data_IF_704835230884
#
_entry.id   IF_704835230884
#
_cell.length_a   1.000
_cell.length_b   1.000
_cell.length_c   1.000
_cell.angle_alpha   90.00
_cell.angle_beta   90.00
_cell.angle_gamma   90.00
#
_symmetry.space_group_name_H-M   'P 1'
#
loop_
_entity.id
_entity.type
_entity.pdbx_description
1 polymer ?
#
# COMPACT_ATOMS: atom_id res chain seq x y z
N UNK A 1 -29.26 -5.91 -8.84
CA UNK A 1 -28.48 -4.89 -8.43
C UNK A 1 -27.30 -5.14 -7.35
N UNK A 2 -27.34 -6.39 -6.76
CA UNK A 2 -26.56 -6.81 -5.40
C UNK A 2 -25.59 -7.67 -5.87
N UNK A 3 -25.14 -8.21 -6.82
CA UNK A 3 -24.12 -9.06 -7.35
C UNK A 3 -22.33 -7.75 -7.07
N UNK A 4 -22.58 -6.67 -7.94
CA UNK A 4 -21.14 -6.06 -7.71
C UNK A 4 -20.45 -5.15 -6.64
N UNK A 5 -20.74 -5.78 -5.43
CA UNK A 5 -20.33 -5.13 -4.36
C UNK A 5 -19.88 -6.33 -3.35
N UNK A 6 -20.05 -7.22 -4.19
CA UNK A 6 -18.85 -8.76 -3.77
C UNK A 6 -17.55 -8.65 -4.15
N UNK A 7 -17.44 -8.05 -5.15
CA UNK A 7 -15.80 -7.78 -5.72
C UNK A 7 -15.06 -7.13 -5.10
N UNK A 8 -15.63 -6.02 -4.42
CA UNK A 8 -15.05 -4.87 -3.86
C UNK A 8 -13.42 -5.22 -2.57
N UNK A 9 -13.73 -6.56 -2.10
CA UNK A 9 -13.00 -6.71 -0.90
C UNK A 9 -11.97 -7.35 -0.56
N UNK A 10 -10.98 -7.46 -2.44
CA UNK A 10 -9.49 -8.02 -2.37
C UNK A 10 -8.61 -7.21 -3.01
N UNK A 11 -8.89 -5.67 -2.93
CA UNK A 11 -7.68 -5.20 -3.23
C UNK A 11 -7.01 -4.02 -2.49
N UNK A 12 -6.57 -4.97 -1.47
CA UNK A 12 -5.88 -4.63 -0.49
C UNK A 12 -3.99 -4.05 -1.34
N UNK A 13 -3.57 -3.16 -1.11
CA UNK A 13 -2.30 -2.87 -1.48
C UNK A 13 -1.33 -3.88 -0.74
N UNK A 14 -1.16 -5.05 -0.49
CA UNK A 14 -0.40 -5.62 0.20
C UNK A 14 1.17 -5.47 -0.37
N UNK A 15 1.64 -4.81 1.20
CA UNK A 15 2.92 -4.48 1.02
C UNK A 15 4.22 -6.09 0.51
N UNK A 16 5.34 -5.65 0.32
CA UNK A 16 6.08 -6.45 -0.20
C UNK A 16 6.24 -7.79 0.43
N UNK A 17 6.50 -7.84 1.94
CA UNK A 17 6.13 -8.68 3.54
C UNK A 17 5.22 -9.60 3.36
N UNK A 18 4.14 -8.93 2.68
CA UNK A 18 2.73 -9.55 3.14
C UNK A 18 2.25 -10.31 2.23
N UNK A 19 3.02 -10.29 0.99
CA UNK A 19 2.60 -11.55 -0.15
C UNK A 19 2.93 -12.71 0.30
N UNK A 20 4.16 -12.92 1.31
CA UNK A 20 5.25 -14.08 1.64
C UNK A 20 3.91 -14.50 2.64
N UNK A 21 3.58 -13.73 3.75
CA UNK A 21 3.23 -13.93 5.06
C UNK A 21 1.75 -14.47 4.71
N UNK A 22 1.02 -13.74 3.55
CA UNK A 22 -0.36 -14.11 3.02
C UNK A 22 -0.05 -15.82 2.13
N UNK A 23 0.84 -15.63 1.39
CA UNK A 23 0.87 -17.25 0.98
C UNK A 23 1.17 -18.10 1.71
N UNK A 24 1.78 -17.94 2.59
CA UNK A 24 2.37 -19.35 3.79
C UNK A 24 0.90 -19.29 4.65
N UNK A 25 0.08 -18.22 4.59
CA UNK A 25 -1.06 -18.34 6.05
C UNK A 25 -2.22 -19.15 4.75
N UNK A 26 -2.36 -18.56 3.17
CA UNK A 26 -3.18 -19.45 2.38
C UNK A 26 -3.34 -20.67 2.49
N UNK A 27 -1.61 -21.20 2.58
CA UNK A 27 -1.43 -22.88 2.24
C UNK A 27 -1.88 -22.96 3.75
N UNK A 28 -1.43 -22.72 4.53
CA UNK A 28 -1.87 -23.45 6.01
C UNK A 28 -2.85 -23.56 6.20
N UNK A 29 -3.72 -22.58 5.72
CA UNK A 29 -5.41 -22.48 5.70
C UNK A 29 -6.08 -23.80 4.68
N UNK A 30 -5.20 -23.79 3.43
CA UNK A 30 -6.07 -24.95 2.56
C UNK A 30 -5.19 -26.06 3.00
N UNK A 31 -3.82 -26.41 3.51
CA UNK A 31 -3.98 -27.96 4.32
C UNK A 31 -4.36 -28.14 5.26
N UNK A 32 -5.02 -27.23 6.21
CA UNK A 32 -5.83 -27.39 7.29
C UNK A 32 -7.56 -27.89 6.81
N UNK A 33 -8.08 -27.29 5.95
CA UNK A 33 -9.07 -27.22 5.52
C UNK A 33 -9.44 -28.61 4.54
N UNK A 34 -7.98 -28.90 3.98
CA UNK A 34 -7.87 -30.11 3.16
C UNK A 34 -7.71 -31.31 3.89
N UNK A 35 -7.05 -31.23 5.46
CA UNK A 35 -7.23 -32.49 6.60
C UNK A 35 -8.66 -32.63 6.94
N UNK A 36 -9.18 -31.71 7.00
CA UNK A 36 -10.91 -31.64 7.93
C UNK A 36 -11.68 -31.08 7.04
N UNK A 37 -12.05 -31.73 5.96
CA UNK A 37 -12.64 -31.64 4.94
C UNK A 37 -14.44 -31.69 6.06
N UNK A 38 -15.36 -30.04 5.69
CA UNK A 38 -16.72 -29.74 5.38
C UNK A 38 -17.23 -29.44 4.21
N UNK A 39 -18.69 -30.17 4.40
CA UNK A 39 -19.33 -29.58 3.06
C UNK A 39 -19.70 -27.93 3.33
N UNK A 40 -19.67 -27.46 5.03
CA UNK A 40 -19.99 -25.75 5.28
C UNK A 40 -18.74 -24.90 4.92
N UNK A 41 -17.27 -25.97 4.58
CA UNK A 41 -16.49 -25.01 4.26
C UNK A 41 -16.23 -24.80 2.94
N UNK A 42 -16.91 -25.37 1.80
CA UNK A 42 -16.72 -25.52 0.53
C UNK A 42 -16.93 -24.04 -0.23
N UNK A 43 -17.77 -22.97 0.29
CA UNK A 43 -17.48 -21.63 -0.05
C UNK A 43 -15.92 -20.82 0.25
N UNK A 44 -15.64 -21.55 2.00
CA UNK A 44 -14.16 -21.19 2.25
C UNK A 44 -13.16 -21.67 1.05
N UNK A 45 -13.19 -23.32 0.65
CA UNK A 45 -12.48 -23.83 -0.15
C UNK A 45 -12.18 -23.10 -1.32
N UNK A 46 -12.87 -22.07 -1.92
CA UNK A 46 -12.90 -21.60 -3.19
C UNK A 46 -12.60 -20.34 -2.88
N UNK A 47 -13.07 -19.77 -1.70
CA UNK A 47 -12.14 -18.39 -1.75
C UNK A 47 -10.77 -18.08 -1.37
N UNK A 48 -10.29 -19.33 -0.61
CA UNK A 48 -8.88 -19.24 -0.36
C UNK A 48 -8.01 -19.87 -1.63
N UNK A 49 -8.68 -20.98 -2.28
CA UNK A 49 -7.79 -21.60 -3.30
C UNK A 49 -7.47 -20.34 -4.48
N UNK A 50 -8.85 -19.64 -4.58
CA UNK A 50 -9.14 -18.36 -5.61
C UNK A 50 -8.35 -17.27 -5.60
N UNK A 51 -8.23 -16.45 -4.16
CA UNK A 51 -6.62 -15.87 -2.94
C UNK A 51 -5.78 -16.32 -3.78
N UNK A 52 -5.49 -17.59 -3.33
CA UNK A 52 -3.61 -17.88 -3.90
C UNK A 52 -3.69 -18.19 -5.26
N UNK A 53 -4.59 -18.71 -6.31
CA UNK A 53 -4.17 -18.17 -7.57
C UNK A 53 -3.74 -16.75 -8.02
N UNK A 54 -5.00 -15.69 -7.22
CA UNK A 54 -4.28 -14.47 -7.70
C UNK A 54 -3.32 -13.95 -7.11
N UNK A 55 -2.67 -14.57 -6.31
CA UNK A 55 -1.88 -14.01 -5.59
C UNK A 55 0.01 -14.55 -6.36
N UNK A 56 -0.67 -15.97 -6.83
CA UNK A 56 0.35 -16.53 -6.96
C UNK A 56 0.93 -16.06 -8.79
N UNK A 57 -0.17 -15.43 -9.76
CA UNK A 57 -0.16 -15.10 -10.97
C UNK A 57 0.63 -13.50 -10.92
N UNK A 58 0.24 -12.79 -9.57
CA UNK A 58 0.99 -11.49 -9.21
C UNK A 58 2.01 -11.44 -8.74
N UNK A 59 2.88 -12.68 -8.07
CA UNK A 59 3.85 -12.85 -7.81
C UNK A 59 5.05 -13.63 -9.04
N UNK A 60 3.82 -13.72 -10.07
CA UNK A 60 5.37 -14.38 -11.42
C UNK A 60 4.97 -12.78 -12.00
N UNK A 61 4.23 -12.10 -12.41
CA UNK A 61 3.61 -10.81 -13.50
C UNK A 61 5.33 -9.81 -12.38
N UNK A 62 5.19 -9.97 -11.44
CA UNK A 62 6.17 -9.04 -10.87
C UNK A 62 7.73 -9.41 -10.54
N UNK A 63 8.06 -10.63 -10.76
CA UNK A 63 8.88 -11.86 -10.27
C UNK A 63 9.49 -11.30 -11.82
N UNK A 64 8.93 -11.39 -12.84
CA UNK A 64 9.09 -11.25 -14.61
C UNK A 64 9.83 -9.99 -14.38
N UNK A 65 9.08 -8.72 -13.88
CA UNK A 65 9.95 -7.41 -14.19
C UNK A 65 10.88 -7.20 -13.01
N UNK A 66 11.54 -8.53 -12.37
CA UNK A 66 12.61 -8.09 -11.39
C UNK A 66 12.26 -7.26 -10.31
N UNK A 67 11.15 -6.93 -9.88
CA UNK A 67 10.75 -6.30 -8.70
C UNK A 67 11.15 -6.65 -7.51
N UNK A 68 12.07 -5.85 -6.62
CA UNK A 68 12.78 -5.97 -5.37
C UNK A 68 11.23 -6.88 -4.08
N UNK A 69 10.33 -5.80 -4.29
CA UNK A 69 8.97 -5.93 -3.61
C UNK A 69 8.76 -6.93 -3.40
N UNK A 70 8.95 -8.45 -4.34
CA UNK A 70 8.71 -9.44 -4.38
C UNK A 70 9.32 -10.55 -4.02
N UNK A 71 10.67 -10.25 -4.15
CA UNK A 71 11.76 -11.50 -3.61
C UNK A 71 11.80 -12.18 -2.79
N UNK A 72 11.25 -11.62 -1.67
CA UNK A 72 11.13 -12.34 -0.20
C UNK A 72 9.66 -13.66 -0.49
N UNK A 73 8.95 -13.23 -1.19
CA UNK A 73 7.73 -14.72 -1.08
C UNK A 73 8.23 -15.17 -3.04
N UNK A 74 9.21 -15.20 -3.81
CA UNK A 74 9.50 -15.49 -4.88
C UNK A 74 10.90 -16.83 -4.13
N UNK A 75 11.36 -16.56 -3.08
CA UNK A 75 12.36 -16.85 -2.43
C UNK A 75 11.82 -17.66 -1.57
N UNK A 76 10.98 -17.55 -0.84
CA UNK A 76 9.99 -18.67 -0.18
C UNK A 76 9.05 -19.31 -0.97
N UNK A 77 8.89 -19.39 -2.27
CA UNK A 77 8.02 -20.41 -3.25
C UNK A 77 9.40 -21.17 -3.85
N UNK A 78 10.36 -20.60 -4.35
CA UNK A 78 11.73 -21.62 -4.02
C UNK A 78 12.23 -22.56 -3.29
N UNK A 79 11.82 -22.03 -1.95
CA UNK A 79 12.32 -22.95 -1.03
C UNK A 79 11.21 -24.06 -0.44
N UNK A 80 10.31 -23.68 -0.56
CA UNK A 80 8.89 -24.60 -0.53
C UNK A 80 8.95 -25.96 -1.37
N UNK A 81 9.19 -25.44 -3.09
CA UNK A 81 9.21 -26.41 -4.50
C UNK A 81 7.72 -26.30 -4.67
N UNK A 82 6.30 -26.98 -3.70
CA UNK A 82 5.19 -26.71 -3.94
C UNK A 82 4.79 -26.95 -2.52
N UNK A 83 3.36 -25.63 -3.09
CA UNK A 83 2.84 -25.70 -2.09
C UNK A 83 2.20 -26.70 -0.71
N UNK A 84 1.96 -27.40 0.39
CA UNK A 84 1.71 -27.66 1.23
C UNK A 84 0.52 -28.45 0.71
N UNK A 85 -0.53 -27.66 0.32
CA UNK A 85 -2.05 -28.21 0.21
C UNK A 85 -2.32 -28.97 -1.04
N UNK A 86 -1.12 -28.03 -1.81
CA UNK A 86 -0.88 -29.00 -2.97
C UNK A 86 -0.57 -30.75 -3.22
N UNK A 87 0.53 -30.30 -2.00
CA UNK A 87 0.78 -32.24 -1.88
C UNK A 87 -0.54 -33.29 -1.52
N UNK A 88 -1.59 -32.36 -1.11
CA UNK A 88 -2.62 -33.05 -0.16
C UNK A 88 -3.56 -33.39 -1.46
N UNK A 89 -3.74 -32.97 -2.31
CA UNK A 89 -4.85 -33.07 -3.37
C UNK A 89 -4.96 -34.08 -4.08
N UNK A 90 -5.98 -34.97 -3.72
CA UNK A 90 -6.77 -36.27 -4.46
C UNK A 90 -7.98 -35.42 -5.17
N UNK A 91 -8.14 -35.06 -5.94
CA UNK A 91 -9.31 -34.49 -6.66
C UNK A 91 -10.89 -35.46 -6.12
N UNK A 92 -10.21 -36.99 -6.70
CA UNK A 92 -11.95 -37.54 -6.73
C UNK A 92 -11.81 -37.58 -4.94
N UNK A 93 -11.09 -37.65 -4.22
CA UNK A 93 -11.32 -37.50 -2.46
C UNK A 93 -11.95 -36.29 -2.44
N UNK A 94 -11.50 -35.34 -2.81
CA UNK A 94 -12.11 -34.10 -2.40
C UNK A 94 -13.28 -33.56 -2.91
N UNK A 95 -13.70 -34.14 -4.36
CA UNK A 95 -15.12 -34.12 -4.45
C UNK A 95 -16.43 -34.41 -3.69
N UNK A 96 -15.72 -35.69 -3.17
CA UNK A 96 -16.51 -36.67 -2.52
C UNK A 96 -16.64 -35.65 -0.54
N UNK A 97 -15.44 -35.34 -0.42
CA UNK A 97 -15.41 -35.05 0.81
C UNK A 97 -16.06 -33.49 0.99
N UNK A 98 -15.80 -32.43 -0.06
CA UNK A 98 -17.04 -31.37 0.78
C UNK A 98 -18.41 -31.11 -0.43
N UNK A 99 -18.51 -32.60 -1.07
CA UNK A 99 -19.52 -32.80 -1.55
C UNK A 99 -19.97 -31.73 -2.59
N UNK A 100 -19.17 -31.48 -3.98
CA UNK A 100 -19.22 -30.73 -5.03
C UNK A 100 -19.72 -31.19 -5.81
N UNK A 101 -21.22 -30.26 -6.13
CA UNK A 101 -21.79 -30.40 -7.38
C UNK A 101 -20.64 -30.40 -8.57
N UNK A 102 -20.91 -31.00 -9.77
CA UNK A 102 -20.48 -31.10 -11.22
C UNK A 102 -20.21 -29.50 -11.65
N UNK A 103 -20.44 -28.53 -11.16
CA UNK A 103 -20.61 -27.26 -11.83
C UNK A 103 -19.12 -26.72 -11.21
N UNK A 104 -19.29 -27.53 -9.55
CA UNK A 104 -17.76 -26.94 -8.74
C UNK A 104 -16.73 -28.01 -8.62
N UNK A 105 -17.03 -29.41 -8.99
CA UNK A 105 -16.10 -30.09 -9.27
C UNK A 105 -15.16 -29.11 -10.63
N UNK A 106 -15.87 -29.31 -11.61
CA UNK A 106 -15.33 -28.42 -12.78
C UNK A 106 -14.55 -26.93 -12.12
N UNK A 107 -14.85 -26.46 -11.49
CA UNK A 107 -14.04 -25.21 -11.04
C UNK A 107 -13.42 -25.40 -10.32
N UNK A 108 -13.20 -26.77 -9.26
CA UNK A 108 -12.19 -26.70 -8.89
C UNK A 108 -10.88 -27.16 -9.29
N UNK A 109 -10.95 -28.47 -9.89
CA UNK A 109 -9.79 -28.73 -11.05
C UNK A 109 -9.28 -27.64 -11.99
N UNK A 110 -10.27 -26.96 -12.78
CA UNK A 110 -9.71 -25.84 -13.34
C UNK A 110 -8.68 -24.66 -12.65
N UNK A 111 -9.28 -24.36 -11.18
CA UNK A 111 -8.31 -24.02 -10.21
C UNK A 111 -6.92 -24.37 -9.94
N UNK A 112 -7.27 -25.43 -9.57
CA UNK A 112 -5.88 -26.27 -9.30
C UNK A 112 -4.83 -26.34 -10.39
N UNK A 113 -5.52 -26.80 -11.75
CA UNK A 113 -4.79 -26.71 -12.99
C UNK A 113 -4.24 -25.03 -13.17
N UNK A 114 -5.03 -24.15 -12.81
CA UNK A 114 -4.56 -22.56 -13.10
C UNK A 114 -3.17 -22.66 -12.26
N UNK A 115 -3.09 -23.25 -10.86
CA UNK A 115 -2.24 -22.63 -10.06
C UNK A 115 -0.74 -23.90 -10.10
N UNK A 116 -1.23 -24.91 -10.26
CA UNK A 116 -0.06 -25.54 -11.02
C UNK A 116 0.45 -24.93 -11.67
N UNK A 117 0.02 -24.78 -13.39
CA UNK A 117 1.04 -23.70 -14.16
C UNK A 117 0.97 -22.47 -13.71
N UNK A 118 0.63 -21.98 -12.65
CA UNK A 118 1.09 -20.69 -12.14
C UNK A 118 2.65 -20.97 -11.88
N UNK A 119 2.90 -22.19 -10.83
CA UNK A 119 4.06 -22.62 -10.17
C UNK A 119 4.87 -23.04 -11.13
N UNK A 120 4.60 -23.81 -12.29
CA UNK A 120 5.45 -24.24 -13.38
C UNK A 120 6.15 -22.69 -14.22
N UNK A 121 5.51 -22.44 -14.27
CA UNK A 121 5.46 -20.57 -15.10
C UNK A 121 6.69 -20.07 -14.01
N UNK A 122 6.57 -19.63 -12.50
CA UNK A 122 7.41 -19.32 -11.30
C UNK A 122 8.70 -20.14 -11.86
N UNK A 123 8.64 -21.42 -11.72
CA UNK A 123 10.01 -21.79 -11.74
C UNK A 123 10.90 -22.08 -13.05
N UNK A 124 10.07 -21.90 -14.06
CA UNK A 124 10.74 -21.39 -15.71
C UNK A 124 11.42 -19.74 -15.67
N UNK A 125 10.69 -19.09 -14.83
CA UNK A 125 11.34 -17.41 -14.65
C UNK A 125 12.43 -17.35 -13.48
N UNK A 126 12.37 -18.60 -12.46
CA UNK A 126 13.55 -18.45 -12.01
C UNK A 126 14.68 -19.10 -12.62
N UNK A 127 14.37 -19.70 -13.56
CA UNK A 127 15.85 -20.51 -14.11
C UNK A 127 16.63 -19.14 -15.15
N UNK A 128 15.78 -17.93 -15.51
CA UNK A 128 16.61 -17.43 -16.11
C UNK A 128 16.60 -15.86 -14.69
N UNK A 129 16.37 -16.52 -13.61
CA UNK A 129 16.74 -15.75 -12.54
C UNK A 129 17.16 -16.13 -11.27
N UNK A 130 18.41 -16.82 -11.24
CA UNK A 130 18.34 -17.58 -10.49
C UNK A 130 18.88 -17.19 -9.07
N UNK A 131 19.73 -16.44 -8.77
CA UNK A 131 20.20 -15.24 -7.84
C UNK A 131 19.41 -14.20 -7.56
N UNK A 132 17.95 -14.08 -7.42
CA UNK A 132 17.05 -12.97 -7.18
C UNK A 132 17.35 -11.51 -7.27
N UNK A 133 18.33 -11.37 -8.74
CA UNK A 133 18.37 -10.10 -9.20
C UNK A 133 17.08 -9.17 -9.33
N UNK A 134 17.47 -7.96 -8.69
CA UNK A 134 16.29 -7.42 -8.85
C UNK A 134 16.29 -6.11 -9.30
N UNK A 135 15.64 -5.46 -10.42
CA UNK A 135 15.95 -4.59 -10.93
C UNK A 135 15.26 -3.00 -9.95
N UNK A 136 15.98 -2.21 -8.84
CA UNK A 136 15.65 -1.49 -8.17
C UNK A 136 14.40 -0.32 -9.04
N UNK A 137 13.26 -0.16 -8.84
CA UNK A 137 12.22 0.54 -9.45
C UNK A 137 12.69 2.32 -9.13
N UNK A 138 13.02 2.84 -9.84
CA UNK A 138 13.70 3.84 -10.32
C UNK A 138 12.20 4.41 -10.09
N UNK A 139 11.92 5.20 -9.62
CA UNK A 139 10.37 5.92 -9.48
C UNK A 139 9.66 5.79 -11.22
N UNK A 140 8.82 4.53 -11.71
CA UNK A 140 8.57 4.58 -12.92
C UNK A 140 7.19 5.36 -13.37
N UNK A 141 6.71 5.52 -12.24
CA UNK A 141 4.99 6.19 -12.32
C UNK A 141 5.33 8.08 -12.68
N UNK A 142 6.44 8.62 -11.75
CA UNK A 142 6.59 9.74 -12.37
C UNK A 142 7.42 10.21 -13.49
N UNK A 143 8.19 9.59 -14.07
CA UNK A 143 9.06 9.33 -15.22
C UNK A 143 7.69 9.52 -16.43
N UNK A 144 7.34 9.05 -15.76
CA UNK A 144 5.55 8.78 -17.00
C UNK A 144 4.62 10.00 -17.36
N UNK A 145 4.84 10.14 -15.92
CA UNK A 145 3.98 11.76 -16.32
C UNK A 145 4.80 12.59 -16.72
N UNK A 146 6.00 12.83 -16.56
CA UNK A 146 6.77 13.78 -16.77
C UNK A 146 7.21 13.56 -18.62
N UNK A 147 7.12 12.58 -19.16
CA UNK A 147 6.86 12.18 -20.55
C UNK A 147 5.71 11.94 -21.28
N UNK A 148 4.93 12.23 -20.06
CA UNK A 148 3.09 12.31 -21.26
C UNK A 148 3.00 13.65 -21.17
N UNK A 149 3.36 14.38 -20.33
CA UNK A 149 3.22 16.04 -20.83
C UNK A 149 4.38 16.62 -21.17
N UNK A 150 5.35 16.04 -21.75
CA UNK A 150 6.34 16.57 -23.03
C UNK A 150 5.42 15.81 -23.94
N UNK A 151 5.23 14.71 -23.95
CA UNK A 151 4.11 14.01 -25.85
C UNK A 151 2.90 15.33 -25.73
N UNK A 152 2.12 15.77 -24.89
CA UNK A 152 0.75 15.99 -25.16
C UNK A 152 1.45 17.97 -25.34
N UNK A 153 2.80 18.31 -24.81
CA UNK A 153 3.54 19.26 -25.46
C UNK A 153 3.78 19.73 -26.96
N UNK A 154 4.60 18.22 -27.30
CA UNK A 154 4.88 18.41 -28.69
C UNK A 154 3.39 18.19 -29.66
N UNK A 155 3.08 17.55 -29.37
CA UNK A 155 1.42 17.26 -29.71
C UNK A 155 0.81 19.28 -30.08
N UNK A 156 0.44 19.86 -29.01
CA UNK A 156 0.29 20.96 -28.81
C UNK A 156 0.69 22.10 -29.78
N UNK A 157 1.92 21.76 -29.69
CA UNK A 157 2.84 22.56 -30.55
C UNK A 157 2.69 22.60 -32.20
N UNK A 158 2.39 21.49 -32.62
CA UNK A 158 2.12 21.32 -33.96
C UNK A 158 0.93 20.17 -34.27
N UNK A 159 0.21 20.77 -34.17
CA UNK A 159 -1.05 19.62 -33.98
C UNK A 159 -1.80 19.14 -35.51
N UNK A 160 -1.54 17.94 -35.32
CA UNK A 160 -2.34 16.91 -36.54
C UNK A 160 -3.68 16.32 -36.65
N UNK A 161 -4.18 16.93 -37.06
CA UNK A 161 -5.24 15.74 -37.61
C UNK A 161 -5.61 14.13 -37.19
N UNK A 162 -4.15 13.35 -37.56
CA UNK A 162 -4.02 12.15 -37.92
C UNK A 162 -3.49 11.61 -36.25
N UNK A 163 -3.10 12.27 -35.24
CA UNK A 163 -2.66 12.21 -34.05
C UNK A 163 -3.77 12.32 -32.88
N UNK A 164 -4.79 12.81 -33.08
CA UNK A 164 -6.09 13.14 -32.70
C UNK A 164 -6.47 12.28 -31.68
N UNK A 165 -6.36 11.12 -31.44
CA UNK A 165 -6.67 9.89 -31.26
C UNK A 165 -4.96 9.91 -29.98
N UNK A 166 -3.89 9.71 -30.33
CA UNK A 166 -2.73 9.76 -29.62
C UNK A 166 -2.94 10.84 -28.17
N UNK A 167 -3.11 12.36 -28.92
CA UNK A 167 -3.85 13.37 -28.21
C UNK A 167 -5.00 12.97 -26.72
N UNK A 168 -5.94 12.16 -27.31
CA UNK A 168 -6.59 12.08 -26.17
C UNK A 168 -6.40 10.94 -25.23
N UNK A 169 -5.31 10.14 -25.85
CA UNK A 169 -5.03 8.78 -25.45
C UNK A 169 -4.13 9.56 -24.02
N UNK A 170 -2.94 10.93 -24.52
CA UNK A 170 -2.51 10.84 -23.72
C UNK A 170 -2.51 11.98 -22.37
N UNK A 171 -3.98 12.72 -22.77
CA UNK A 171 -4.17 13.40 -21.65
C UNK A 171 -4.85 12.32 -20.49
N UNK A 172 -6.12 11.60 -21.61
CA UNK A 172 -6.30 10.59 -20.45
C UNK A 172 -5.65 9.67 -19.59
N UNK A 173 -4.11 9.90 -19.92
CA UNK A 173 -3.53 9.25 -19.28
C UNK A 173 -2.71 10.09 -18.26
N UNK A 174 -2.19 11.14 -18.85
CA UNK A 174 -1.97 12.26 -17.87
C UNK A 174 -2.93 12.50 -16.37
N UNK A 175 -4.16 12.64 -16.37
CA UNK A 175 -5.08 12.57 -15.93
C UNK A 175 -5.00 11.28 -14.75
N UNK A 176 -5.30 10.28 -15.29
CA UNK A 176 -4.89 9.01 -14.58
C UNK A 176 -3.47 9.10 -13.26
N UNK A 177 -2.33 9.27 -14.40
CA UNK A 177 -0.86 9.25 -13.56
C UNK A 177 -0.88 10.17 -12.68
N UNK A 178 -1.61 11.72 -12.49
CA UNK A 178 -1.79 12.92 -11.64
C UNK A 178 -2.85 12.25 -10.63
N UNK A 179 -4.14 11.17 -10.78
CA UNK A 179 -4.41 11.08 -9.64
C UNK A 179 -3.68 10.24 -8.77
N UNK A 180 -3.18 9.21 -9.14
CA UNK A 180 -2.36 8.45 -8.62
C UNK A 180 -1.38 9.16 -8.05
N UNK A 181 -0.31 10.14 -8.58
CA UNK A 181 0.26 11.31 -7.40
C UNK A 181 0.23 11.45 -6.70
N UNK A 182 -1.09 11.99 -6.77
CA UNK A 182 -1.72 13.04 -5.69
C UNK A 182 -2.06 11.70 -3.96
N UNK A 183 -2.74 10.98 -4.72
CA UNK A 183 -2.74 9.93 -3.84
C UNK A 183 -2.04 9.34 -3.19
N UNK A 184 -0.54 9.30 -3.73
CA UNK A 184 0.79 8.69 -3.16
C UNK A 184 1.37 9.99 -2.55
N UNK A 185 0.99 10.76 -2.94
CA UNK A 185 1.38 12.35 -2.09
C UNK A 185 0.92 12.14 -0.56
N UNK A 186 0.05 12.25 -0.77
CA UNK A 186 -1.33 12.60 0.41
C UNK A 186 -0.99 10.93 1.49
N UNK A 187 -0.66 9.89 0.77
CA UNK A 187 -0.22 9.35 2.14
C UNK A 187 1.18 9.18 2.68
N UNK A 188 2.35 10.18 2.36
CA UNK A 188 3.51 10.50 2.65
C UNK A 188 4.70 9.80 2.47
N UNK A 189 4.11 9.30 0.87
CA UNK A 189 5.36 8.61 0.57
C UNK A 189 7.13 9.47 -0.01
N UNK A 190 7.57 9.42 0.47
CA UNK A 190 8.98 9.79 0.83
C UNK A 190 9.71 10.38 -0.94
N UNK A 191 9.12 9.52 -1.66
CA UNK A 191 9.96 9.46 -3.08
C UNK A 191 8.97 10.35 -3.83
N UNK A 192 7.58 11.04 -3.17
CA UNK A 192 6.84 11.81 -4.15
C UNK A 192 6.95 12.92 -3.65
N UNK A 193 7.96 13.47 -2.57
CA UNK A 193 7.83 15.02 -1.86
C UNK A 193 8.96 15.94 -2.97
N UNK A 194 9.87 15.60 -3.29
CA UNK A 194 10.78 15.94 -4.57
C UNK A 194 10.24 16.86 -5.76
N UNK A 195 9.48 15.62 -6.24
CA UNK A 195 8.38 15.65 -7.19
C UNK A 195 7.24 16.54 -6.89
N UNK A 196 6.63 16.71 -6.02
CA UNK A 196 5.39 17.61 -5.99
C UNK A 196 5.85 18.65 -5.49
N UNK A 197 7.54 19.07 -4.72
CA UNK A 197 7.92 20.53 -5.04
C UNK A 197 8.12 21.29 -6.73
N UNK A 198 8.71 20.03 -7.53
CA UNK A 198 8.98 20.72 -8.65
C UNK A 198 7.36 20.93 -9.41
N UNK A 199 6.69 20.28 -9.12
CA UNK A 199 4.87 20.43 -9.70
C UNK A 199 4.62 21.47 -8.83
N UNK A 200 4.83 21.99 -7.76
CA UNK A 200 4.04 22.88 -7.37
C UNK A 200 4.71 24.43 -8.17
N UNK A 201 6.34 24.29 -7.59
CA UNK A 201 6.86 25.77 -8.56
C UNK A 201 6.35 26.11 -9.50
N UNK A 202 6.27 24.65 -10.87
CA UNK A 202 5.55 24.75 -12.37
C UNK A 202 3.94 25.60 -12.02
N UNK A 203 3.33 25.36 -10.83
CA UNK A 203 1.93 26.02 -11.19
C UNK A 203 0.79 25.15 -11.47
N UNK A 204 1.40 24.79 -12.99
CA UNK A 204 0.22 24.18 -14.02
C UNK A 204 1.30 23.13 -14.98
N UNK A 205 0.57 22.29 -15.51
CA UNK A 205 1.09 21.68 -16.49
C UNK A 205 2.00 22.40 -17.63
N UNK A 206 2.83 21.70 -18.47
CA UNK A 206 4.00 22.44 -19.00
C UNK A 206 3.24 22.42 -20.38
N UNK A 207 2.18 21.15 -21.03
CA UNK A 207 1.43 21.23 -22.42
C UNK A 207 0.54 22.70 -21.83
N UNK A 208 0.22 22.99 -20.91
CA UNK A 208 -0.99 24.21 -20.47
C UNK A 208 -0.53 25.31 -21.06
N UNK A 209 1.09 25.85 -21.57
CA UNK A 209 1.01 27.02 -22.17
C UNK A 209 0.53 27.57 -23.62
N UNK A 210 0.40 25.62 -24.03
CA UNK A 210 0.09 25.91 -25.30
C UNK A 210 -1.26 25.28 -25.72
N UNK A 211 -2.13 25.51 -24.51
CA UNK A 211 -3.30 24.53 -24.24
C UNK A 211 -4.50 25.89 -24.93
N UNK A 212 -3.94 26.30 -26.00
CA UNK A 212 -5.60 27.05 -26.60
C UNK A 212 -6.43 26.18 -27.51
N UNK A 213 -7.81 26.18 -26.35
CA UNK A 213 -8.09 25.08 -27.09
C UNK A 213 -9.23 25.23 -28.42
N UNK A 214 -9.13 26.66 -28.51
CA UNK A 214 -9.64 27.16 -29.91
C UNK A 214 -8.89 26.73 -31.32
N UNK A 215 -7.55 27.22 -30.71
CA UNK A 215 -6.42 26.94 -31.69
C UNK A 215 -6.49 25.69 -32.35
N UNK A 216 -6.36 24.69 -30.77
CA UNK A 216 -5.88 23.14 -31.28
C UNK A 216 -7.31 22.71 -31.57
N UNK A 217 -8.66 22.61 -31.43
CA UNK A 217 -9.47 22.05 -31.46
C UNK A 217 -9.40 22.28 -33.61
N UNK A 218 -9.60 23.54 -34.39
CA UNK A 218 -9.30 23.77 -35.40
C UNK A 218 -7.94 22.80 -35.71
N UNK A 219 -6.85 22.64 -35.33
CA UNK A 219 -5.48 22.17 -35.64
C UNK A 219 -5.70 20.49 -35.61
N UNK A 220 -6.41 20.01 -35.24
CA UNK A 220 -6.35 18.47 -34.71
C UNK A 220 -7.81 18.29 -35.79
N UNK A 221 -8.79 19.21 -36.59
CA UNK A 221 -9.84 18.93 -37.21
C UNK A 221 -11.06 18.18 -36.14
N UNK A 222 -11.22 19.16 -34.88
CA UNK A 222 -12.04 18.25 -33.68
C UNK A 222 -13.55 18.62 -34.64
N UNK A 223 -14.34 17.46 -34.59
CA UNK A 223 -16.08 17.55 -34.81
C UNK A 223 -16.79 18.36 -33.11
N UNK A 224 -17.69 18.52 -33.28
CA UNK A 224 -18.27 19.44 -32.00
C UNK A 224 -18.19 18.38 -31.00
N UNK A 225 -18.33 17.76 -30.81
CA UNK A 225 -18.17 16.74 -29.68
C UNK A 225 -17.30 16.17 -29.02
N UNK A 226 -16.28 16.22 -30.16
CA UNK A 226 -14.75 15.54 -29.77
C UNK A 226 -14.00 17.10 -29.14
N UNK A 227 -14.23 18.50 -29.43
CA UNK A 227 -13.96 19.60 -29.07
C UNK A 227 -14.90 19.87 -27.60
N UNK A 228 -15.83 19.47 -27.49
CA UNK A 228 -16.36 19.28 -26.24
C UNK A 228 -15.48 18.14 -24.99
N UNK A 229 -15.42 17.17 -25.36
CA UNK A 229 -14.65 15.91 -24.76
C UNK A 229 -13.20 16.94 -24.39
N UNK A 230 -12.42 17.06 -25.84
CA UNK A 230 -11.48 17.28 -25.40
C UNK A 230 -11.23 19.04 -24.40
N UNK A 231 -12.08 20.09 -24.86
CA UNK A 231 -12.65 20.53 -23.44
C UNK A 231 -12.21 20.10 -22.23
N UNK A 232 -13.02 19.33 -21.84
CA UNK A 232 -13.52 19.12 -20.62
C UNK A 232 -12.16 18.14 -20.19
N UNK A 233 -11.28 17.41 -21.07
CA UNK A 233 -10.54 16.84 -20.58
C UNK A 233 -9.46 18.02 -19.87
N UNK A 234 -9.19 19.07 -20.50
CA UNK A 234 -8.12 20.02 -20.48
C UNK A 234 -9.17 20.51 -18.76
N UNK A 235 -9.61 21.02 -18.52
CA UNK A 235 -10.25 21.44 -17.18
C UNK A 235 -10.42 20.65 -16.05
N UNK A 236 -10.44 19.03 -16.44
CA UNK A 236 -10.35 18.25 -15.61
C UNK A 236 -8.76 17.81 -15.10
N UNK A 237 -8.18 17.89 -15.97
CA UNK A 237 -7.06 18.05 -16.08
C UNK A 237 -6.04 19.26 -14.84
N UNK A 238 -6.44 20.64 -14.98
CA UNK A 238 -6.45 21.92 -14.11
C UNK A 238 -7.02 21.66 -12.90
N UNK A 239 -8.10 21.07 -12.53
CA UNK A 239 -9.08 21.08 -11.44
C UNK A 239 -8.34 19.75 -10.48
N UNK A 240 -7.50 18.76 -11.27
CA UNK A 240 -6.39 17.74 -10.40
C UNK A 240 -5.27 18.18 -9.94
N UNK A 241 -4.99 19.12 -11.44
CA UNK A 241 -3.62 19.99 -10.50
C UNK A 241 -4.22 20.83 -9.48
N UNK A 242 -4.99 21.79 -9.22
CA UNK A 242 -5.63 22.63 -8.21
C UNK A 242 -5.83 21.56 -7.17
N UNK A 243 -6.26 20.31 -6.97
CA UNK A 243 -6.24 19.70 -5.65
C UNK A 243 -4.23 19.17 -5.23
N UNK A 244 -4.13 19.44 -6.68
CA UNK A 244 -2.55 18.69 -6.32
C UNK A 244 -2.13 19.90 -5.67
N UNK A 245 -1.99 21.25 -6.02
CA UNK A 245 -1.26 22.21 -5.32
C UNK A 245 -1.91 22.64 -4.07
N UNK A 246 -3.46 22.29 -3.89
CA UNK A 246 -4.27 22.30 -2.49
C UNK A 246 -3.47 21.64 -1.39
N UNK A 247 -3.26 20.03 -1.79
CA UNK A 247 -2.69 19.37 -1.08
C UNK A 247 -1.31 19.17 -0.86
N UNK A 248 -0.49 19.95 -2.16
CA UNK A 248 0.41 20.87 -1.16
C UNK A 248 1.11 21.49 -0.49
N UNK A 249 0.39 22.91 -0.16
CA UNK A 249 -0.21 23.95 0.89
C UNK A 249 -0.62 23.20 2.45
N UNK A 250 -1.94 22.38 1.86
CA UNK A 250 -1.40 22.04 3.05
C UNK A 250 -0.63 20.80 3.98
N UNK A 251 0.24 20.24 3.26
CA UNK A 251 1.34 19.80 3.83
C UNK A 251 2.51 20.39 4.46
N UNK A 252 2.42 20.09 5.70
CA UNK A 252 3.15 21.21 6.54
C UNK A 252 4.75 20.77 6.09
N UNK A 253 4.94 19.72 6.04
CA UNK A 253 6.44 19.26 5.23
C UNK A 253 7.10 20.06 4.13
N UNK A 254 6.35 20.38 3.23
CA UNK A 254 5.92 20.86 2.04
C UNK A 254 7.18 21.95 1.27
N UNK A 255 6.80 22.75 2.24
CA UNK A 255 8.18 23.82 2.39
C UNK A 255 9.51 23.73 3.20
N UNK A 256 9.02 22.84 4.27
CA UNK A 256 10.18 21.92 5.44
C UNK A 256 11.37 21.40 4.62
N UNK A 257 13.04 21.99 5.21
CA UNK A 257 13.86 20.89 5.15
C UNK A 257 13.70 19.38 5.83
N UNK A 258 13.05 19.52 6.87
CA UNK A 258 12.55 18.59 7.66
C UNK A 258 11.72 17.85 7.12
N UNK A 259 11.57 16.36 6.67
CA UNK A 259 10.12 15.39 6.53
C UNK A 259 9.75 14.92 7.85
N UNK A 260 8.69 15.84 8.23
CA UNK A 260 7.94 15.05 9.25
C UNK A 260 6.75 14.08 9.10
N UNK A 261 6.95 13.51 7.69
CA UNK A 261 6.37 12.06 7.65
C UNK A 261 6.25 10.79 8.71
N UNK A 262 7.20 10.75 9.32
CA UNK A 262 7.10 9.46 9.99
C UNK A 262 6.58 10.54 11.57
N UNK A 263 6.73 11.43 11.91
CA UNK A 263 5.87 11.40 13.42
C UNK A 263 4.44 11.98 12.49
N UNK A 264 4.21 12.38 11.76
CA UNK A 264 2.69 12.33 11.22
C UNK A 264 2.26 10.69 11.19
N UNK A 265 2.72 10.20 10.50
CA UNK A 265 2.38 8.18 10.76
C UNK A 265 2.39 7.95 12.14
N UNK A 266 3.33 8.20 13.27
CA UNK A 266 3.28 8.28 14.37
C UNK A 266 2.09 8.45 15.21
N UNK A 267 1.25 10.14 14.86
CA UNK A 267 0.53 10.45 15.67
C UNK A 267 -0.74 9.65 14.85
N UNK A 268 -0.85 9.50 13.53
CA UNK A 268 -1.96 8.65 12.85
C UNK A 268 -2.25 7.72 13.85
N UNK A 269 -1.19 6.62 13.60
CA UNK A 269 -1.08 5.23 14.80
C UNK A 269 -1.70 5.20 16.03
N UNK A 270 -0.83 6.28 16.62
CA UNK A 270 -1.60 6.77 18.06
C UNK A 270 -3.12 7.11 18.12
N UNK A 271 -3.27 8.14 17.58
CA UNK A 271 -4.77 8.46 17.51
C UNK A 271 -5.81 7.19 17.10
N UNK A 272 -5.41 6.42 16.20
CA UNK A 272 -5.63 4.76 15.94
C UNK A 272 -6.07 4.02 16.89
N UNK A 273 -5.14 3.87 17.71
CA UNK A 273 -4.79 3.28 18.73
C UNK A 273 -5.74 3.93 20.18
N UNK A 274 -5.97 5.22 20.41
CA UNK A 274 -6.90 5.72 20.84
C UNK A 274 -8.10 5.17 20.78
N UNK A 275 -8.42 5.36 19.80
CA UNK A 275 -10.32 5.20 19.02
C UNK A 275 -10.36 3.54 19.78
N UNK A 276 -9.18 2.24 19.15
CA UNK A 276 -9.90 1.26 19.37
C UNK A 276 -9.73 1.00 21.08
N UNK A 277 -8.93 1.72 22.11
CA UNK A 277 -8.57 1.20 23.26
C UNK A 277 -10.01 2.37 24.13
N UNK A 278 -10.75 3.43 23.11
CA UNK A 278 -11.42 4.33 24.04
C UNK A 278 -12.95 3.44 23.38
N UNK A 279 -13.06 2.99 22.64
CA UNK A 279 -14.26 2.32 21.80
C UNK A 279 -14.09 0.91 21.49
N UNK A 280 -13.94 -0.42 22.75
CA UNK A 280 -13.27 -1.66 21.98
C UNK A 280 -13.84 -2.36 21.71
N UNK A 281 -13.70 -3.12 20.60
CA UNK A 281 -14.66 -3.90 20.20
C UNK A 281 -13.73 -5.47 19.72
N UNK A 282 -14.17 -6.70 19.98
CA UNK A 282 -13.25 -8.56 20.10
C UNK A 282 -12.93 -8.26 18.34
N UNK A 283 -13.89 -7.83 17.77
CA UNK A 283 -13.34 -7.85 15.95
C UNK A 283 -12.35 -7.27 15.61
N UNK A 284 -11.85 -6.27 16.74
CA UNK A 284 -10.53 -5.24 16.19
C UNK A 284 -9.31 -5.37 17.01
N UNK A 285 -9.68 -6.99 17.27
CA UNK A 285 -8.13 -7.51 18.36
C UNK A 285 -6.91 -7.35 17.39
N UNK A 286 -7.36 -8.00 15.91
CA UNK A 286 -5.97 -8.04 14.90
C UNK A 286 -5.41 -6.67 14.71
N UNK A 287 -6.87 -5.88 14.15
CA UNK A 287 -5.87 -4.46 14.21
C UNK A 287 -5.34 -3.76 15.44
N UNK A 288 -5.73 -4.01 16.46
CA UNK A 288 -4.97 -3.55 18.21
C UNK A 288 -3.51 -3.72 17.75
N UNK A 289 -3.29 -5.41 17.47
CA UNK A 289 -1.84 -5.44 17.57
C UNK A 289 -1.22 -5.43 16.39
N UNK A 290 -1.62 -5.11 15.48
CA UNK A 290 -0.96 -4.56 14.03
C UNK A 290 -0.76 -2.42 14.44
N UNK A 291 -1.48 -2.33 14.93
CA UNK A 291 -1.61 -0.79 14.81
C UNK A 291 -0.40 -0.35 15.73
N UNK A 292 -0.36 -1.22 17.45
CA UNK A 292 0.67 -1.52 18.19
C UNK A 292 2.24 -1.85 17.70
N UNK A 293 2.47 -2.63 16.79
CA UNK A 293 3.27 -3.22 16.36
C UNK A 293 3.85 -2.07 15.39
N UNK A 294 3.15 -1.63 14.53
CA UNK A 294 3.44 -0.19 13.70
C UNK A 294 3.66 1.05 14.55
N UNK A 295 3.53 1.01 16.00
CA UNK A 295 3.83 2.70 16.70
C UNK A 295 5.00 1.86 17.27
N UNK A 296 5.17 0.68 17.67
CA UNK A 296 6.42 0.43 18.08
C UNK A 296 7.93 0.59 16.97
N UNK A 297 7.34 -0.09 15.94
CA UNK A 297 8.88 -0.04 14.93
C UNK A 297 8.74 1.68 14.73
N UNK A 298 8.08 2.26 14.62
CA UNK A 298 8.24 3.77 14.57
C UNK A 298 8.84 4.67 15.31
N UNK A 299 8.21 4.36 16.61
CA UNK A 299 9.59 4.97 17.93
C UNK A 299 10.80 4.35 17.61
N UNK A 300 11.05 3.50 17.02
CA UNK A 300 12.15 2.74 17.04
C UNK A 300 13.06 3.28 16.06
N UNK A 301 12.31 3.45 14.81
CA UNK A 301 12.85 4.00 13.44
C UNK A 301 13.35 5.91 13.93
N UNK A 302 12.31 6.57 14.64
CA UNK A 302 12.58 8.08 15.36
C UNK A 302 13.83 8.10 16.26
N UNK A 303 14.02 6.55 17.00
CA UNK A 303 15.05 6.78 17.69
C UNK A 303 16.60 6.62 17.08
N UNK A 304 16.85 6.23 16.19
CA UNK A 304 18.25 5.81 15.41
C UNK A 304 19.05 7.33 15.70
N UNK A 305 20.03 7.03 15.55
CA UNK A 305 21.13 8.14 15.19
C UNK A 305 21.38 8.83 13.98
N UNK A 306 21.38 8.16 13.44
CA UNK A 306 21.55 8.48 11.58
C UNK A 306 20.10 9.16 11.24
N UNK A 307 19.30 9.56 11.81
CA UNK A 307 17.68 10.53 11.54
C UNK A 307 18.27 11.96 11.22
N UNK A 308 17.89 12.54 10.00
CA UNK A 308 18.34 13.70 10.35
C UNK A 308 17.37 14.66 10.50
N UNK A 309 18.15 15.51 10.95
CA UNK A 309 17.00 16.50 11.93
C UNK A 309 16.03 16.33 12.94
N UNK A 310 16.58 15.66 14.03
CA UNK A 310 16.17 14.54 14.54
C UNK A 310 15.35 15.57 15.88
N UNK A 311 16.49 16.73 16.08
CA UNK A 311 15.63 17.51 17.19
C UNK A 311 14.57 18.81 16.88
N UNK A 312 14.63 18.93 15.49
CA UNK A 312 13.53 19.36 14.96
C UNK A 312 11.83 18.18 14.78
N UNK A 313 12.24 17.27 14.44
CA UNK A 313 11.00 15.91 14.30
C UNK A 313 10.49 16.01 16.08
N UNK A 314 11.65 15.40 16.72
CA UNK A 314 11.52 15.87 18.34
C UNK A 314 10.26 16.89 19.10
N UNK A 315 11.03 18.12 18.87
CA UNK A 315 10.11 19.63 18.71
C UNK A 315 8.50 19.30 18.31
N UNK A 316 8.32 18.27 17.15
CA UNK A 316 6.74 18.56 16.73
C UNK A 316 6.37 17.42 17.54
N UNK A 317 6.80 16.31 17.53
CA UNK A 317 6.45 15.53 18.67
C UNK A 317 5.81 16.00 20.29
N UNK A 318 6.60 16.78 20.32
CA UNK A 318 6.78 17.35 21.80
C UNK A 318 5.21 18.07 21.73
N UNK A 319 5.09 19.01 20.94
CA UNK A 319 3.77 20.01 20.51
C UNK A 319 2.91 19.00 20.67
N UNK A 320 2.78 17.99 20.02
CA UNK A 320 1.41 17.42 19.77
C UNK A 320 1.42 16.76 21.10
N UNK A 321 2.30 16.04 21.51
CA UNK A 321 1.92 15.53 23.36
C UNK A 321 2.07 16.05 24.10
N UNK A 322 2.57 17.54 24.37
CA UNK A 322 2.86 17.99 25.61
C UNK A 322 3.66 17.66 26.44
N UNK A 323 4.52 16.62 26.25
CA UNK A 323 4.88 16.07 27.29
C UNK A 323 4.12 14.71 28.24
N UNK A 324 3.33 14.72 27.61
CA UNK A 324 2.05 13.56 28.43
C UNK A 324 2.30 12.37 27.49
N UNK A 325 2.28 11.38 27.66
CA UNK A 325 1.97 9.89 27.26
C UNK A 325 1.37 10.05 26.00
N UNK A 326 1.61 9.42 25.22
CA UNK A 326 0.71 8.87 23.91
C UNK A 326 -0.62 8.72 23.86
N UNK A 327 -1.31 8.74 23.23
CA UNK A 327 -3.16 9.54 23.76
C UNK A 327 -3.50 7.86 23.82
N UNK A 328 -3.37 6.96 23.38
CA UNK A 328 -3.70 5.18 23.84
C UNK A 328 -3.29 5.08 25.18
N UNK A 329 -2.34 5.49 26.03
CA UNK A 329 -1.99 5.06 26.82
C UNK A 329 -2.43 6.26 27.75
N UNK A 330 -3.46 6.82 27.60
CA UNK A 330 -4.00 7.63 28.69
C UNK A 330 -5.18 7.27 29.50
N UNK A 331 -6.02 6.01 28.85
CA UNK A 331 -7.03 5.16 29.51
C UNK A 331 -5.96 3.86 30.31
N UNK A 332 -6.42 3.56 31.32
CA UNK A 332 -5.67 2.36 31.64
C UNK A 332 -6.09 1.01 31.06
N UNK A 333 -4.89 0.44 30.21
CA UNK A 333 -4.53 -0.61 29.72
C UNK A 333 -5.06 -2.13 30.80
N UNK A 334 -5.41 -2.67 31.19
CA UNK A 334 -5.39 -3.90 32.50
C UNK A 334 -5.84 -5.17 32.17
N UNK A 335 -5.57 -5.91 32.29
CA UNK A 335 -5.77 -7.58 31.99
C UNK A 335 -7.18 -7.46 32.07
N UNK A 336 -8.52 -7.06 32.83
CA UNK A 336 -9.50 -7.10 32.84
C UNK A 336 -9.94 -6.58 31.57
N UNK A 337 -9.48 -5.37 31.21
CA UNK A 337 -9.75 -4.76 29.99
C UNK A 337 -9.74 -5.01 28.89
N UNK A 338 -8.31 -6.04 28.68
CA UNK A 338 -7.99 -6.55 27.70
C UNK A 338 -8.99 -8.21 26.93
N UNK A 339 -8.81 -8.40 28.42
CA UNK A 339 -9.87 -10.11 28.00
C UNK A 339 -11.27 -9.45 27.94
N UNK A 340 -11.74 -8.66 28.69
CA UNK A 340 -13.38 -7.98 28.59
C UNK A 340 -13.54 -7.67 27.13
N UNK A 341 -12.70 -6.66 27.15
CA UNK A 341 -13.37 -5.61 25.79
C UNK A 341 -12.87 -6.42 24.37
N UNK A 342 -11.45 -7.00 24.37
CA UNK A 342 -11.37 -7.76 22.96
C UNK A 342 -11.41 -9.17 23.29
N UNK A 343 -11.70 -9.81 24.16
CA UNK A 343 -11.94 -11.35 24.36
C UNK A 343 -10.46 -12.06 24.09
N UNK A 344 -9.07 -11.45 24.75
CA UNK A 344 -7.94 -11.88 24.65
C UNK A 344 -7.97 -13.03 25.48
N UNK A 345 -6.67 -14.57 25.67
CA UNK A 345 -7.20 -15.48 26.49
C UNK A 345 -5.94 -15.01 27.42
N UNK A 346 -5.64 -15.64 28.53
CA UNK A 346 -4.40 -15.09 29.76
C UNK A 346 -3.15 -15.32 28.75
N UNK A 347 -2.86 -16.37 28.14
CA UNK A 347 -1.33 -15.57 27.51
C UNK A 347 -1.33 -14.75 26.18
N UNK A 348 -2.23 -14.77 25.73
CA UNK A 348 -2.61 -13.12 24.82
C UNK A 348 -2.58 -11.71 25.58
N UNK A 349 -3.01 -12.04 26.74
CA UNK A 349 -3.46 -10.81 27.51
C UNK A 349 -2.02 -10.55 28.09
N UNK A 350 -1.21 -11.37 28.48
CA UNK A 350 0.40 -11.01 28.67
C UNK A 350 1.03 -10.79 27.66
N UNK A 351 0.79 -11.29 26.64
CA UNK A 351 1.68 -10.82 25.45
C UNK A 351 1.36 -9.05 25.14
N UNK A 352 0.38 -8.91 25.21
CA UNK A 352 -0.29 -7.95 25.42
C UNK A 352 0.24 -6.84 25.79
N UNK A 353 0.06 -7.45 27.02
CA UNK A 353 0.50 -6.14 28.26
C UNK A 353 2.48 -6.13 28.27
N UNK A 354 3.01 -6.63 28.01
CA UNK A 354 4.01 -7.38 28.04
C UNK A 354 4.62 -6.25 26.80
N UNK A 355 3.84 -5.79 25.59
CA UNK A 355 4.16 -5.50 24.19
C UNK A 355 3.63 -3.94 24.49
N UNK A 356 2.14 -3.49 25.64
CA UNK A 356 2.13 -2.02 25.83
C UNK A 356 3.06 -1.62 26.83
N UNK A 357 3.90 -2.18 27.88
CA UNK A 357 4.34 -1.60 28.80
C UNK A 357 5.64 -1.58 27.42
N UNK A 358 6.87 -2.63 26.85
CA UNK A 358 7.77 -2.13 25.51
C UNK A 358 7.63 -0.39 24.98
N UNK A 359 6.14 -0.93 24.34
CA UNK A 359 5.88 1.21 23.79
C UNK A 359 5.70 2.09 24.28
N UNK A 360 5.48 1.73 26.01
CA UNK A 360 5.70 2.67 26.98
C UNK A 360 7.37 3.26 27.62
N UNK A 361 7.96 2.15 27.24
CA UNK A 361 9.30 2.22 27.96
C UNK A 361 10.25 2.68 26.48
N UNK A 362 10.19 2.47 25.24
CA UNK A 362 10.34 2.98 24.23
C UNK A 362 10.13 4.31 23.98
N UNK A 363 9.01 4.60 24.14
CA UNK A 363 8.71 6.10 24.37
C UNK A 363 9.39 7.18 25.28
N UNK A 364 9.28 6.42 26.77
CA UNK A 364 10.18 7.09 27.53
C UNK A 364 11.45 7.75 27.68
N UNK A 365 11.95 6.53 26.55
CA UNK A 365 13.50 6.15 26.39
C UNK A 365 13.47 7.52 25.42
N UNK A 366 12.59 7.62 24.18
CA UNK A 366 12.72 8.73 23.14
C UNK A 366 12.54 9.99 23.80
N UNK A 367 11.58 9.78 24.99
CA UNK A 367 11.86 11.66 25.49
C UNK A 367 13.13 11.90 26.24
N UNK A 368 13.62 10.70 26.71
CA UNK A 368 15.06 10.72 27.46
C UNK A 368 16.37 11.44 26.53
N UNK A 369 16.06 10.68 25.43
CA UNK A 369 16.84 11.00 23.92
C UNK A 369 16.57 12.25 23.43
N UNK A 370 15.20 12.94 23.57
CA UNK A 370 15.44 14.44 23.35
C UNK A 370 15.73 15.50 24.29
N UNK A 371 15.74 15.20 25.54
CA UNK A 371 16.56 16.11 26.58
C UNK A 371 18.02 16.11 26.70
N UNK A 372 18.39 14.86 26.02
CA UNK A 372 19.97 14.83 26.12
C UNK A 372 20.44 15.48 24.64
N UNK A 373 19.68 15.77 23.63
CA UNK A 373 19.61 16.02 22.27
C UNK A 373 19.76 17.86 22.58
N UNK A 374 18.24 18.27 23.25
CA UNK A 374 18.25 19.47 23.56
C UNK A 374 19.49 19.89 24.64
N UNK A 375 20.18 19.61 25.36
CA UNK A 375 20.54 19.92 26.94
C UNK A 375 22.26 20.02 26.46
N UNK A 376 22.67 19.55 24.99
CA UNK A 376 23.86 19.70 24.00
C UNK A 376 24.61 21.42 23.74
N UNK A 377 23.64 22.26 24.33
CA UNK A 377 23.88 23.50 23.70
C UNK A 377 23.57 24.99 24.86
N UNK A 378 24.41 24.71 26.02
CA UNK A 378 24.84 25.43 26.90
C UNK A 378 26.31 25.51 27.01
N UNK A 379 26.53 24.64 27.02
CA UNK A 379 28.76 24.66 27.12
C UNK A 379 29.18 24.68 26.17
N UNK A 380 29.13 25.41 25.23
CA UNK A 380 30.57 25.55 23.90
C UNK A 380 30.42 27.30 24.06
N UNK A 381 31.32 27.78 24.83
CA UNK A 381 32.31 29.16 24.57
C UNK A 381 33.07 28.83 23.43
#
# INVERSE_FOLDING_TARGET
>A
MKILMIMCLVFCVVFPLEIRIFLERVDQALANLLSNPSPSNTTKLFQDLSAYSYNLVRLNKLFSLKREVIMPAAKYLQEIKCPTFLKQIDSKKIKKDFNLDEKASVMFDRTIDKIQRSISLFFQQYELNPNFIFIPVKNRTFNTLESVDNKITELFKSPNPDEKIQMMKNLSLYYYLLGKFIKQFKLGRDSVMDRAKALYQAKIPNFYAYSDIEALSIGFKLQRDEAALFRNSIYNIKDRFDDLLLACKENINFESKVDYSSVFLLIKKDKRLRELVFFPDPYYKSSLLKTLKSLYHLLGYLRRDNVKYKRELYNKIREFYQDKPLLFLRKKIDSQFLQTKFGLTNDETQDMKDFVISITDRFNEFRIDFMNVTNININVL
#
